data_IF_431777995986
#
_entry.id   IF_431777995986
#
_cell.length_a   1.000
_cell.length_b   1.000
_cell.length_c   1.000
_cell.angle_alpha   90.00
_cell.angle_beta   90.00
_cell.angle_gamma   90.00
#
_symmetry.space_group_name_H-M   'P 1'
#
loop_
_entity.id
_entity.type
_entity.pdbx_description
1 polymer ?
#
# COMPACT_ATOMS: atom_id res chain seq x y z
N UNK A 1 -46.71 1.13 0.54
CA UNK A 1 -46.00 0.38 1.15
C UNK A 1 -45.25 -0.78 0.65
N UNK A 2 -46.12 -1.82 -0.54
CA UNK A 2 -45.44 -2.78 -1.08
C UNK A 2 -44.77 -2.21 -2.39
N UNK A 3 -45.31 -0.74 -3.13
CA UNK A 3 -44.49 -0.14 -4.42
C UNK A 3 -43.33 0.37 -3.86
N UNK A 4 -43.12 0.71 -2.83
CA UNK A 4 -41.71 1.07 -2.30
C UNK A 4 -40.72 -0.20 -2.03
N UNK A 5 -41.28 -1.20 -1.75
CA UNK A 5 -40.62 -2.32 -1.30
C UNK A 5 -39.48 -2.82 -3.09
N UNK A 6 -39.27 -2.50 -3.75
CA UNK A 6 -38.18 -3.03 -4.64
C UNK A 6 -37.15 -1.71 -4.77
N UNK A 7 -37.52 -0.26 -4.13
CA UNK A 7 -36.65 0.41 -3.88
C UNK A 7 -35.85 0.97 -3.04
N UNK A 8 -36.46 0.18 -1.65
CA UNK A 8 -36.01 -0.11 -0.46
C UNK A 8 -34.86 -1.16 -0.63
N UNK A 9 -35.22 -2.43 -1.36
CA UNK A 9 -34.27 -3.43 -1.34
C UNK A 9 -32.98 -3.36 -2.18
N UNK A 10 -33.30 -2.02 -3.44
CA UNK A 10 -31.90 -1.65 -3.68
C UNK A 10 -30.87 -0.91 -2.82
N UNK A 11 -31.69 -0.10 -2.34
CA UNK A 11 -31.21 0.87 -1.42
C UNK A 11 -30.46 0.06 -0.19
N UNK A 12 -31.01 -0.51 0.18
CA UNK A 12 -30.16 -2.04 0.96
C UNK A 12 -28.95 -2.49 0.31
N UNK A 13 -29.33 -2.61 -0.88
CA UNK A 13 -28.31 -3.44 -1.48
C UNK A 13 -27.17 -2.31 -1.55
N UNK A 14 -27.31 -1.14 -2.24
CA UNK A 14 -26.39 -0.05 -2.59
C UNK A 14 -25.96 0.43 -1.14
N UNK A 15 -26.57 0.04 0.14
CA UNK A 15 -25.33 0.39 1.40
C UNK A 15 -24.68 -0.67 1.17
N UNK A 16 -24.83 -2.03 1.31
CA UNK A 16 -24.39 -3.14 1.51
C UNK A 16 -23.09 -2.97 0.76
N UNK A 17 -23.42 -2.90 0.01
CA UNK A 17 -22.20 -2.40 -1.84
C UNK A 17 -20.91 -1.47 -1.27
N UNK A 18 -21.76 -0.17 -0.81
CA UNK A 18 -20.99 1.12 -0.19
C UNK A 18 -20.27 0.19 1.11
N UNK A 19 -20.82 -0.12 1.95
CA UNK A 19 -20.12 -0.40 3.11
C UNK A 19 -19.01 -1.43 2.81
N UNK A 20 -19.26 -2.38 2.15
CA UNK A 20 -18.03 -3.35 2.05
C UNK A 20 -16.71 -2.71 1.23
N UNK A 21 -17.27 -2.19 0.58
CA UNK A 21 -16.27 -1.25 -0.75
C UNK A 21 -15.17 -0.65 0.46
N UNK A 22 -15.74 0.52 0.93
CA UNK A 22 -15.20 1.00 2.36
C UNK A 22 -14.81 0.39 3.35
N UNK A 23 -14.92 -1.16 3.60
CA UNK A 23 -14.06 -1.64 4.01
C UNK A 23 -12.71 -2.48 3.66
N UNK A 24 -13.49 -2.45 1.96
CA UNK A 24 -12.07 -3.17 1.67
C UNK A 24 -10.77 -1.94 1.64
N UNK A 25 -11.55 -0.56 0.97
CA UNK A 25 -10.32 0.67 1.63
C UNK A 25 -9.88 0.98 2.48
N UNK A 26 -10.41 0.78 3.58
CA UNK A 26 -9.98 0.89 4.79
C UNK A 26 -9.01 -0.31 4.76
N UNK A 27 -8.99 -1.33 4.74
CA UNK A 27 -7.93 -2.79 5.19
C UNK A 27 -6.92 -2.75 4.33
N UNK A 28 -7.29 -2.43 2.86
CA UNK A 28 -6.27 -1.74 1.86
C UNK A 28 -5.02 -0.56 2.65
N UNK A 29 -5.65 0.39 3.03
CA UNK A 29 -4.93 0.93 3.86
C UNK A 29 -3.80 0.77 5.03
N UNK A 30 -4.63 0.08 5.49
CA UNK A 30 -4.00 -0.55 6.76
C UNK A 30 -2.36 -1.35 6.52
N UNK A 31 -3.05 -2.32 5.77
CA UNK A 31 -2.24 -3.18 4.65
C UNK A 31 -0.91 -2.16 4.08
N UNK A 32 -0.75 -1.19 3.72
CA UNK A 32 -0.03 -0.44 3.15
C UNK A 32 0.82 0.04 4.01
N UNK A 33 0.13 0.28 5.26
CA UNK A 33 1.20 1.29 6.46
C UNK A 33 1.86 -0.14 6.94
N UNK A 34 1.21 -1.53 7.25
CA UNK A 34 1.99 -2.35 8.10
C UNK A 34 2.79 -3.21 7.23
N UNK A 35 3.61 -3.07 5.69
CA UNK A 35 4.26 -2.71 4.37
C UNK A 35 5.49 -1.95 5.14
N UNK A 36 5.46 -0.86 6.33
CA UNK A 36 6.52 0.26 7.09
C UNK A 36 6.63 0.24 7.98
N UNK A 37 5.55 -0.44 8.82
CA UNK A 37 5.04 -0.35 10.45
C UNK A 37 4.84 -1.93 11.40
N UNK A 38 5.53 -1.79 12.46
CA UNK A 38 4.87 -3.53 12.90
C UNK A 38 3.79 -3.32 12.93
N UNK A 39 2.69 -4.08 13.25
CA UNK A 39 1.32 -4.30 14.14
C UNK A 39 1.59 -3.80 15.23
N UNK A 40 2.34 -3.71 16.54
CA UNK A 40 1.93 -3.15 17.20
C UNK A 40 2.35 -2.06 17.10
N UNK A 41 3.13 -1.52 16.95
CA UNK A 41 3.45 -0.18 16.54
C UNK A 41 2.11 0.83 16.25
N UNK A 42 1.46 -0.01 14.85
CA UNK A 42 0.29 0.82 14.11
C UNK A 42 -0.80 0.32 15.66
N UNK A 43 -0.64 -0.69 16.52
CA UNK A 43 -1.81 -0.71 17.35
C UNK A 43 -1.85 0.34 18.47
N UNK A 44 -0.61 0.87 18.46
CA UNK A 44 -0.22 1.62 19.64
C UNK A 44 -0.59 3.22 19.09
N UNK A 45 -0.28 3.88 17.69
CA UNK A 45 -0.55 4.91 17.18
C UNK A 45 -2.39 4.99 17.08
N UNK A 46 -3.05 3.97 16.68
CA UNK A 46 -4.52 3.96 16.94
C UNK A 46 -5.03 4.19 18.04
N UNK A 47 -4.67 3.58 19.23
CA UNK A 47 -4.71 3.48 20.50
C UNK A 47 -4.57 5.07 20.84
N UNK A 48 -3.72 5.64 20.46
CA UNK A 48 -3.08 7.10 20.77
C UNK A 48 -4.11 7.96 20.34
N UNK A 49 -4.61 7.71 19.46
CA UNK A 49 -5.68 8.76 18.58
C UNK A 49 -7.04 8.88 18.55
N UNK A 50 -7.47 7.63 19.19
CA UNK A 50 -8.87 7.20 19.36
C UNK A 50 -8.92 6.81 20.13
N UNK A 51 -8.62 6.26 21.62
CA UNK A 51 -8.79 5.93 22.65
C UNK A 51 -9.50 4.93 22.05
N UNK A 52 -8.86 4.21 21.32
CA UNK A 52 -9.51 2.48 21.37
C UNK A 52 -8.84 1.58 21.72
N UNK A 53 -9.31 0.07 21.37
CA UNK A 53 -9.11 -1.18 22.02
C UNK A 53 -7.99 -1.71 21.14
N UNK A 54 -7.51 -1.00 20.15
CA UNK A 54 -6.88 -1.75 19.00
C UNK A 54 -5.78 -2.38 19.60
N UNK A 55 -5.59 -3.96 19.61
CA UNK A 55 -4.17 -4.74 19.93
C UNK A 55 -3.52 -5.22 18.20
N UNK A 56 -2.28 -5.54 18.91
CA UNK A 56 -1.53 -6.59 17.81
C UNK A 56 -2.67 -7.64 17.21
N UNK A 57 -3.03 -7.99 17.95
CA UNK A 57 -3.95 -9.27 17.59
C UNK A 57 -5.28 -8.69 16.83
N UNK A 58 -5.59 -7.70 17.55
CA UNK A 58 -6.95 -7.21 16.27
C UNK A 58 -6.25 -6.97 14.94
N UNK A 59 -4.88 -6.02 15.05
CA UNK A 59 -5.20 -5.83 13.99
C UNK A 59 -4.65 -7.36 12.86
N UNK A 60 -3.72 -8.43 13.73
CA UNK A 60 -3.43 -9.62 13.28
C UNK A 60 -5.11 -10.38 12.56
N UNK A 61 -5.92 -10.46 13.15
CA UNK A 61 -7.36 -10.90 13.26
C UNK A 61 -8.01 -9.96 11.85
N UNK A 62 -8.00 -9.22 11.55
CA UNK A 62 -8.57 -8.29 10.46
C UNK A 62 -8.12 -8.65 9.01
N UNK A 63 -6.38 -8.34 9.17
CA UNK A 63 -5.41 -8.61 8.18
C UNK A 63 -5.86 -10.24 7.64
N UNK A 64 -5.74 -11.23 8.75
CA UNK A 64 -6.63 -12.37 7.98
C UNK A 64 -7.56 -12.90 7.54
N UNK A 65 -8.77 -11.47 7.75
CA UNK A 65 -9.70 -11.99 7.42
C UNK A 65 -10.89 -12.75 8.45
N UNK A 66 -10.15 -12.87 10.12
CA UNK A 66 -10.89 -13.28 11.06
C UNK A 66 -11.94 -12.54 11.86
N UNK A 67 -11.90 -11.25 11.51
CA UNK A 67 -12.89 -9.90 11.78
C UNK A 67 -13.05 -9.19 10.69
N UNK A 68 -14.46 -9.40 10.69
CA UNK A 68 -14.81 -8.95 9.33
C UNK A 68 -15.80 -7.32 9.41
N UNK A 69 -16.03 -6.91 10.70
CA UNK A 69 -17.15 -6.21 11.08
C UNK A 69 -15.89 -4.74 11.71
N UNK A 70 -14.27 -4.50 11.80
CA UNK A 70 -14.12 -4.06 12.25
C UNK A 70 -13.84 -2.91 11.35
N UNK A 71 -14.14 -1.01 11.51
CA UNK A 71 -13.85 -0.35 10.62
C UNK A 71 -12.42 0.90 12.02
N UNK A 72 -12.03 1.78 10.85
CA UNK A 72 -11.50 2.62 11.35
C UNK A 72 -12.51 4.13 11.15
N UNK A 73 -11.78 4.68 12.61
CA UNK A 73 -12.26 5.92 12.51
C UNK A 73 -12.15 6.86 12.01
N UNK A 74 -12.76 8.41 11.49
CA UNK A 74 -11.65 9.83 10.40
C UNK A 74 -10.47 9.67 11.16
N UNK A 75 -10.22 10.25 12.83
CA UNK A 75 -9.11 10.01 13.29
C UNK A 75 -7.77 9.49 12.98
N UNK A 76 -8.33 8.08 13.08
CA UNK A 76 -7.39 6.97 12.46
C UNK A 76 -7.22 6.54 10.83
N UNK A 77 -7.98 6.86 10.22
CA UNK A 77 -7.77 7.05 8.93
C UNK A 77 -6.76 8.20 8.61
N UNK A 78 -7.07 9.19 9.28
CA UNK A 78 -5.99 10.53 9.10
C UNK A 78 -5.19 10.34 9.41
N UNK A 79 -4.40 9.55 10.52
CA UNK A 79 -3.37 9.41 11.45
C UNK A 79 -2.26 7.73 10.22
N UNK A 80 -3.36 6.57 10.23
CA UNK A 80 -2.93 6.15 9.07
C UNK A 80 -2.34 6.29 7.71
N UNK A 81 -2.63 7.41 7.39
CA UNK A 81 -2.24 8.47 5.97
C UNK A 81 -1.13 9.15 6.36
N UNK A 82 -0.93 10.01 7.28
CA UNK A 82 0.23 10.50 7.53
C UNK A 82 1.29 9.62 7.57
N UNK A 83 1.38 8.49 7.86
CA UNK A 83 2.46 7.21 8.07
C UNK A 83 2.85 7.33 6.81
N UNK A 84 1.89 7.49 5.86
CA UNK A 84 2.58 7.22 4.21
C UNK A 84 3.16 8.76 3.60
N UNK A 85 4.25 8.15 3.09
CA UNK A 85 4.53 8.67 1.59
C UNK A 85 2.98 9.84 0.82
N UNK A 86 3.34 11.30 0.85
CA UNK A 86 2.75 11.58 -0.18
C UNK A 86 3.46 12.00 -1.96
N UNK A 87 2.30 12.02 -2.79
CA UNK A 87 2.77 11.67 -3.88
C UNK A 87 3.63 13.04 -4.02
N UNK A 88 4.81 13.27 -5.05
CA UNK A 88 5.31 14.35 -5.36
C UNK A 88 4.42 15.34 -6.39
N UNK A 89 4.81 16.52 -6.11
CA UNK A 89 4.34 17.74 -6.99
C UNK A 89 4.03 17.44 -8.62
N UNK A 90 5.04 16.79 -9.11
CA UNK A 90 5.37 16.02 -10.10
C UNK A 90 4.84 15.33 -10.76
N UNK A 91 4.06 14.35 -9.59
CA UNK A 91 3.11 12.88 -10.54
C UNK A 91 2.88 12.50 -11.06
N UNK A 92 1.61 13.49 -11.47
CA UNK A 92 1.29 13.49 -12.48
C UNK A 92 1.46 14.30 -13.71
N UNK A 93 2.51 15.24 -13.85
CA UNK A 93 3.49 15.86 -14.83
C UNK A 93 4.62 15.76 -14.88
N UNK A 94 4.77 13.81 -14.70
CA UNK A 94 6.29 13.78 -14.59
C UNK A 94 6.75 14.02 -16.04
N UNK A 95 8.64 14.19 -16.48
CA UNK A 95 9.08 14.78 -17.17
C UNK A 95 9.66 13.46 -17.91
N UNK A 96 10.05 12.42 -17.00
CA UNK A 96 10.50 11.32 -17.62
C UNK A 96 10.32 9.98 -16.82
N UNK A 97 10.08 8.99 -17.33
CA UNK A 97 10.17 7.39 -16.26
C UNK A 97 11.23 7.20 -16.21
N UNK A 98 11.63 6.30 -15.21
CA UNK A 98 12.47 5.63 -14.50
C UNK A 98 12.40 4.40 -13.66
N UNK A 99 13.48 3.95 -13.93
CA UNK A 99 13.49 2.42 -12.75
C UNK A 99 14.63 2.21 -12.15
N UNK A 100 14.72 1.98 -11.07
CA UNK A 100 15.74 1.74 -9.45
C UNK A 100 16.31 0.48 -9.57
N UNK A 101 16.94 0.15 -9.87
CA UNK A 101 17.82 -1.22 -9.52
C UNK A 101 18.77 -1.34 -8.32
N UNK A 102 18.57 -2.15 -7.67
CA UNK A 102 19.90 -2.40 -6.39
C UNK A 102 19.11 -1.14 -5.49
N UNK A 103 17.91 -0.60 -5.56
CA UNK A 103 17.80 0.44 -4.95
C UNK A 103 18.50 1.40 -3.09
N UNK A 104 18.45 0.17 -2.77
CA UNK A 104 18.70 0.38 -1.29
C UNK A 104 17.54 1.00 -0.60
N UNK A 105 17.50 2.41 -0.24
CA UNK A 105 16.40 3.16 0.76
C UNK A 105 16.56 4.12 0.11
N UNK A 106 16.72 4.25 -1.88
CA UNK A 106 16.32 5.09 -2.66
C UNK A 106 17.41 6.59 -2.13
N UNK A 107 18.36 6.46 -2.58
CA UNK A 107 19.37 7.80 -3.04
C UNK A 107 19.62 8.19 -4.21
N UNK A 108 19.76 7.13 -5.14
CA UNK A 108 19.51 7.61 -6.52
C UNK A 108 18.08 8.39 -7.21
N UNK A 109 17.13 7.79 -6.25
CA UNK A 109 15.79 7.78 -6.46
C UNK A 109 15.61 9.47 -6.28
N UNK A 110 16.10 9.92 -5.55
CA UNK A 110 15.89 10.99 -4.94
C UNK A 110 16.41 12.11 -5.99
N UNK A 111 17.84 11.92 -6.32
CA UNK A 111 18.12 12.53 -7.68
C UNK A 111 17.52 12.80 -8.55
N UNK A 112 16.91 11.48 -9.37
CA UNK A 112 15.98 11.70 -10.59
C UNK A 112 14.45 11.96 -10.43
N UNK A 113 13.85 12.15 -9.19
CA UNK A 113 12.74 12.59 -8.36
C UNK A 113 12.93 14.16 -8.71
N UNK A 114 14.00 14.75 -8.13
CA UNK A 114 14.20 16.48 -7.71
C UNK A 114 14.17 16.80 -9.73
N UNK A 115 14.13 16.27 -10.60
CA UNK A 115 14.51 16.97 -11.71
C UNK A 115 13.25 15.84 -12.48
N UNK A 116 12.19 16.11 -11.81
CA UNK A 116 11.03 15.97 -12.35
C UNK A 116 10.60 14.23 -12.89
N UNK A 117 11.20 12.89 -12.62
CA UNK A 117 11.33 11.75 -12.59
C UNK A 117 9.86 11.27 -11.42
N UNK A 118 9.54 10.07 -12.90
CA UNK A 118 8.78 9.46 -12.30
C UNK A 118 9.28 7.57 -11.95
N UNK A 119 9.12 6.92 -10.85
CA UNK A 119 9.80 5.58 -11.26
C UNK A 119 8.51 4.74 -11.02
N UNK A 120 8.51 3.84 -11.84
CA UNK A 120 7.92 3.24 -12.42
C UNK A 120 8.34 1.82 -11.76
N UNK A 121 9.34 1.21 -11.63
CA UNK A 121 9.73 -0.10 -10.95
C UNK A 121 11.19 0.09 -10.33
N UNK A 122 11.20 -0.41 -8.86
CA UNK A 122 12.11 -0.77 -8.00
C UNK A 122 12.69 -2.17 -7.88
N UNK A 123 13.48 -2.54 -8.04
CA UNK A 123 14.29 -3.80 -7.27
C UNK A 123 15.27 -3.62 -6.16
N UNK A 124 14.79 -4.22 -5.11
CA UNK A 124 15.74 -4.62 -3.81
C UNK A 124 15.22 -5.25 -3.48
N UNK A 125 16.43 -6.76 -2.88
CA UNK A 125 15.93 -7.74 -2.08
C UNK A 125 16.49 -7.35 -0.49
N UNK A 126 16.61 -6.60 -0.12
CA UNK A 126 16.75 -6.46 1.28
C UNK A 126 15.20 -6.27 1.90
N UNK A 127 14.60 -6.53 2.52
CA UNK A 127 13.34 -6.55 2.91
C UNK A 127 13.47 -5.10 4.55
N UNK A 128 14.41 -4.97 4.75
CA UNK A 128 14.16 -3.44 5.88
C UNK A 128 14.98 -2.42 4.92
N UNK A 129 15.37 -2.81 3.76
CA UNK A 129 15.86 -1.26 2.85
C UNK A 129 14.60 -1.30 1.94
N UNK A 130 13.50 -2.16 1.63
CA UNK A 130 12.35 -1.81 1.33
C UNK A 130 11.17 -1.22 1.95
N UNK A 131 11.52 -1.85 3.76
CA UNK A 131 10.48 -0.90 4.50
C UNK A 131 11.41 0.29 4.77
N UNK A 132 12.28 0.58 4.48
CA UNK A 132 12.73 2.00 4.95
C UNK A 132 12.18 3.18 3.24
N UNK A 133 12.61 2.28 2.25
CA UNK A 133 12.22 2.90 1.25
C UNK A 133 10.70 3.39 0.78
N UNK A 134 9.71 2.56 1.19
CA UNK A 134 8.17 2.83 1.03
C UNK A 134 7.75 3.63 1.96
N UNK A 135 8.40 3.76 3.36
CA UNK A 135 8.96 5.26 4.59
C UNK A 135 8.73 6.22 3.34
N UNK A 136 9.49 6.49 2.98
CA UNK A 136 10.30 7.85 2.45
C UNK A 136 9.80 8.35 0.69
N UNK A 137 9.29 7.18 0.36
CA UNK A 137 9.11 7.27 -1.29
C UNK A 137 7.73 6.76 -1.95
N UNK A 138 6.74 7.63 -2.46
CA UNK A 138 5.31 7.54 -2.97
C UNK A 138 5.22 6.58 -3.91
N UNK A 139 4.73 5.12 -4.16
CA UNK A 139 4.55 3.90 -4.48
C UNK A 139 3.39 3.87 -4.63
N UNK A 140 3.00 4.13 -5.96
CA UNK A 140 1.32 3.77 -6.55
C UNK A 140 1.12 2.12 -7.03
N UNK A 141 0.55 1.65 -6.66
CA UNK A 141 0.48 0.32 -7.32
C UNK A 141 -0.27 -0.10 -8.40
N UNK A 142 -0.93 0.84 -8.98
CA UNK A 142 -0.66 1.17 -10.76
C UNK A 142 0.10 1.54 -11.57
N UNK A 143 1.09 2.17 -11.18
CA UNK A 143 1.58 2.76 -11.94
C UNK A 143 3.41 2.45 -11.54
N UNK A 144 3.65 1.63 -10.32
CA UNK A 144 4.79 1.09 -9.90
C UNK A 144 4.66 -0.53 -9.21
N UNK A 145 5.68 -1.08 -9.48
CA UNK A 145 6.41 -2.54 -9.21
C UNK A 145 7.16 -2.55 -8.58
N UNK A 146 7.28 -3.14 -7.09
CA UNK A 146 8.11 -3.87 -6.88
C UNK A 146 8.90 -4.92 -7.44
N UNK A 147 10.02 -5.39 -7.41
CA UNK A 147 10.70 -6.70 -7.42
C UNK A 147 11.98 -6.60 -6.04
N UNK A 148 11.88 -8.12 -5.83
CA UNK A 148 13.02 -8.77 -4.47
C UNK A 148 13.96 -9.48 -5.23
N UNK A 149 13.88 -10.33 -6.07
CA UNK A 149 15.07 -10.74 -7.24
C UNK A 149 14.91 -10.51 -8.46
N UNK A 150 15.99 -9.75 -8.45
CA UNK A 150 15.89 -9.48 -10.14
C UNK A 150 16.05 -10.83 -11.16
N UNK A 151 16.53 -11.69 -10.89
CA UNK A 151 16.99 -12.72 -11.36
C UNK A 151 15.72 -13.49 -12.43
N UNK A 152 14.33 -13.22 -11.47
CA UNK A 152 13.11 -13.72 -11.61
C UNK A 152 12.73 -12.74 -12.82
N UNK A 153 12.92 -11.48 -13.18
CA UNK A 153 12.77 -11.23 -14.37
C UNK A 153 13.78 -10.76 -15.63
N UNK A 154 14.73 -11.23 -14.83
CA UNK A 154 16.42 -11.52 -16.54
C UNK A 154 16.11 -12.88 -16.52
N UNK A 155 15.74 -13.80 -15.57
CA UNK A 155 15.03 -15.52 -15.73
C UNK A 155 16.63 -15.76 -15.71
N UNK A 156 17.88 -15.40 -15.65
CA UNK A 156 19.25 -15.41 -15.25
C UNK A 156 19.48 -16.67 -14.20
N UNK A 157 18.48 -16.75 -13.49
CA UNK A 157 18.33 -17.89 -11.99
C UNK A 157 17.65 -19.49 -13.34
N UNK A 158 17.10 -19.46 -14.28
CA UNK A 158 17.33 -20.75 -15.52
C UNK A 158 17.88 -21.18 -15.99
N UNK A 159 19.00 -22.42 -16.00
CA UNK A 159 19.60 -22.97 -16.47
C UNK A 159 19.48 -23.59 -18.22
N UNK A 160 17.93 -23.35 -18.51
CA UNK A 160 17.08 -23.87 -20.01
C UNK A 160 17.45 -22.31 -20.60
N UNK A 161 17.75 -21.24 -20.22
CA UNK A 161 17.19 -20.01 -20.97
C UNK A 161 19.30 -19.35 -21.11
N UNK A 162 19.35 -19.09 -21.98
CA UNK A 162 20.84 -18.32 -23.13
C UNK A 162 20.90 -17.23 -22.17
N UNK A 163 21.87 -16.84 -22.16
CA UNK A 163 22.69 -15.47 -22.07
C UNK A 163 21.85 -14.22 -22.96
N UNK A 164 21.51 -14.67 -23.94
CA UNK A 164 20.98 -13.58 -25.25
C UNK A 164 19.69 -13.82 -25.67
N UNK A 165 19.19 -14.66 -24.51
CA UNK A 165 17.28 -14.93 -24.14
C UNK A 165 16.88 -14.34 -22.93
N UNK A 166 18.14 -14.31 -21.71
CA UNK A 166 17.79 -13.62 -20.76
C UNK A 166 17.61 -12.01 -20.68
#
# INVERSE_FOLDING_TARGET
MKELQPVINELIAQSRDAEKYKQEEELCLLKKVLEIYDQKVVAEVLRAVSGSDWTRETINRWVNGKLTNKRLVEVEIKMLKSLLPSPPAHYDQSRFRFVDLFAGIGGIRSGFEDIGGKCVFTSEWNDYAVRTYKANWYCDENDHIFNSDIRDVTLSNQEDITEEQA
#
